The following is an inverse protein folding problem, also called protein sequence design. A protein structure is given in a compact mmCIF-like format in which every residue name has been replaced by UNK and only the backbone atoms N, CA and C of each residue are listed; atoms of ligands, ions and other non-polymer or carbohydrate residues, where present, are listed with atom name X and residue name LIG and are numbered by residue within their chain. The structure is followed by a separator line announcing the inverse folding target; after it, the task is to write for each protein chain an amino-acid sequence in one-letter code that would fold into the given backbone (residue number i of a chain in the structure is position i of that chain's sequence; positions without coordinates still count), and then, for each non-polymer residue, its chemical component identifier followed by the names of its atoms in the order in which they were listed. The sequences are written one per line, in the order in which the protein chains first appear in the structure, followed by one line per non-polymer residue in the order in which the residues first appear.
data_IF_759118123006
#
_entry.id   IF_759118123006
#
_cell.length_a   1.000
_cell.length_b   1.000
_cell.length_c   1.000
_cell.angle_alpha   90.00
_cell.angle_beta   90.00
_cell.angle_gamma   90.00
#
_symmetry.space_group_name_H-M   'P 1'
#
loop_
_entity.id
_entity.type
_entity.pdbx_description
1 polymer ?
#
# COMPACT_ATOMS: atom_id res chain seq x y z
N UNK A 1 -39.88 -26.74 -7.79
CA UNK A 1 -38.98 -25.56 -7.84
C UNK A 1 -38.36 -26.11 -8.89
N UNK A 2 -37.68 -25.65 -9.92
CA UNK A 2 -37.01 -25.96 -10.85
C UNK A 2 -35.76 -25.62 -11.09
N UNK A 3 -34.60 -26.35 -10.22
CA UNK A 3 -33.10 -26.04 -9.80
C UNK A 3 -32.72 -26.62 -10.99
N UNK A 4 -31.73 -25.37 -11.82
CA UNK A 4 -31.21 -26.27 -12.83
C UNK A 4 -30.05 -26.87 -12.81
N UNK A 5 -29.79 -28.31 -12.94
CA UNK A 5 -28.57 -28.92 -12.68
C UNK A 5 -27.15 -28.33 -12.71
N UNK A 6 -27.17 -27.11 -14.02
CA UNK A 6 -26.12 -27.01 -13.71
C UNK A 6 -25.83 -25.09 -13.77
N UNK A 7 -24.86 -24.70 -13.18
CA UNK A 7 -24.61 -23.21 -12.99
C UNK A 7 -24.47 -22.51 -14.56
N UNK A 8 -25.15 -21.57 -14.48
CA UNK A 8 -25.14 -20.62 -16.22
C UNK A 8 -23.95 -19.77 -15.91
N UNK A 9 -22.57 -20.18 -16.17
CA UNK A 9 -21.61 -19.48 -16.34
C UNK A 9 -21.73 -18.13 -17.34
N UNK A 10 -22.50 -18.47 -18.52
CA UNK A 10 -22.98 -17.40 -19.60
C UNK A 10 -23.41 -15.91 -18.83
N UNK A 11 -24.01 -16.10 -17.52
CA UNK A 11 -24.52 -15.03 -17.12
C UNK A 11 -23.49 -14.36 -15.79
N UNK A 12 -22.33 -15.37 -15.71
CA UNK A 12 -21.37 -15.10 -14.34
C UNK A 12 -20.91 -13.36 -14.42
N UNK A 13 -20.53 -12.37 -14.36
CA UNK A 13 -20.21 -11.14 -13.99
C UNK A 13 -19.22 -11.22 -12.84
N UNK A 14 -18.31 -10.43 -13.09
CA UNK A 14 -17.38 -9.78 -11.61
C UNK A 14 -18.32 -8.94 -11.20
N UNK A 15 -18.36 -9.02 -9.91
CA UNK A 15 -18.51 -7.90 -9.04
C UNK A 15 -17.86 -6.38 -9.13
N UNK A 16 -18.58 -5.38 -9.01
CA UNK A 16 -18.18 -4.09 -9.52
C UNK A 16 -17.48 -3.94 -7.88
N UNK A 17 -16.78 -2.62 -8.26
CA UNK A 17 -16.49 -1.88 -6.92
C UNK A 17 -17.46 -1.27 -6.01
N UNK A 18 -18.43 -0.61 -7.00
CA UNK A 18 -19.68 -0.44 -6.39
C UNK A 18 -20.46 -1.13 -5.41
N UNK A 19 -20.40 -2.21 -6.20
CA UNK A 19 -21.36 -3.12 -5.85
C UNK A 19 -21.04 -3.77 -4.65
N UNK A 20 -19.23 -4.14 -4.34
CA UNK A 20 -18.81 -4.72 -3.43
C UNK A 20 -19.14 -4.01 -2.29
N UNK A 21 -18.85 -2.65 -2.40
CA UNK A 21 -18.94 -1.28 -1.32
C UNK A 21 -20.74 -1.57 -0.57
N UNK A 22 -21.51 -1.69 -1.10
CA UNK A 22 -22.91 -1.84 -1.08
C UNK A 22 -23.21 -3.23 -0.15
N UNK A 23 -22.23 -4.25 -0.76
CA UNK A 23 -22.37 -5.58 -0.12
C UNK A 23 -21.87 -5.30 1.48
N UNK A 24 -20.42 -4.62 1.91
CA UNK A 24 -20.02 -4.60 3.21
C UNK A 24 -21.11 -4.42 3.69
N UNK A 25 -22.07 -2.66 3.30
CA UNK A 25 -22.72 -1.89 3.92
C UNK A 25 -23.85 -3.16 4.73
N UNK A 26 -24.71 -3.45 3.49
CA UNK A 26 -25.44 -4.71 4.07
C UNK A 26 -25.38 -5.72 4.75
N UNK A 27 -24.36 -6.25 4.87
CA UNK A 27 -23.34 -7.16 5.99
C UNK A 27 -23.44 -6.83 6.99
N UNK A 28 -22.80 -4.87 7.08
CA UNK A 28 -22.56 -4.64 8.27
C UNK A 28 -24.07 -4.28 9.27
N UNK A 29 -24.74 -3.76 8.61
CA UNK A 29 -26.51 -3.25 9.19
C UNK A 29 -27.08 -4.76 9.31
N UNK A 30 -26.74 -5.71 8.58
CA UNK A 30 -27.67 -6.70 8.75
C UNK A 30 -26.73 -8.07 9.98
N UNK A 31 -25.74 -7.93 10.50
CA UNK A 31 -24.92 -9.07 10.92
C UNK A 31 -24.25 -8.06 12.15
N UNK A 32 -24.51 -7.02 12.41
CA UNK A 32 -23.11 -5.81 12.95
C UNK A 32 -21.75 -5.96 12.93
N UNK A 33 -20.96 -7.19 11.69
CA UNK A 33 -20.32 -6.73 11.38
C UNK A 33 -19.42 -5.96 10.59
N UNK A 34 -18.29 -5.18 10.79
CA UNK A 34 -17.48 -4.47 9.98
C UNK A 34 -16.56 -5.43 9.45
N UNK A 35 -16.83 -5.64 8.00
CA UNK A 35 -15.51 -6.73 7.38
C UNK A 35 -13.94 -5.80 7.59
N UNK A 36 -13.56 -6.33 8.24
CA UNK A 36 -11.79 -6.26 7.99
C UNK A 36 -11.46 -6.09 6.92
N UNK A 37 -10.40 -4.92 7.01
CA UNK A 37 -9.65 -5.26 5.26
C UNK A 37 -8.77 -5.78 5.26
N UNK A 38 -8.95 -6.76 4.38
CA UNK A 38 -7.88 -8.11 4.09
C UNK A 38 -6.57 -7.43 3.37
N UNK A 39 -5.43 -7.81 4.10
CA UNK A 39 -3.87 -7.25 3.61
C UNK A 39 -2.89 -7.07 4.60
N UNK A 40 -2.11 -7.03 4.98
CA UNK A 40 -1.36 -6.32 6.21
C UNK A 40 -1.40 -5.26 6.41
N UNK A 41 -1.33 -5.01 7.98
CA UNK A 41 -1.79 -3.78 8.62
C UNK A 41 -0.52 -3.13 8.43
N UNK A 42 -1.11 -1.57 8.10
CA UNK A 42 0.07 -0.55 8.15
C UNK A 42 1.13 -0.44 9.22
N UNK A 43 2.15 -0.77 8.67
CA UNK A 43 3.24 0.02 9.97
C UNK A 43 2.91 0.96 10.72
N UNK A 44 3.22 1.00 12.08
CA UNK A 44 2.92 2.49 12.44
C UNK A 44 4.54 3.33 12.37
N UNK A 45 3.81 4.55 12.39
CA UNK A 45 4.79 5.50 11.72
C UNK A 45 6.44 4.99 13.02
N UNK A 46 6.05 4.95 14.23
CA UNK A 46 7.54 4.40 14.85
C UNK A 46 8.17 3.46 14.64
N UNK A 47 7.42 2.08 13.87
CA UNK A 47 7.84 0.95 13.29
C UNK A 47 8.09 0.89 11.67
N UNK A 48 7.94 1.86 11.05
CA UNK A 48 7.81 2.16 9.68
C UNK A 48 9.56 1.95 9.28
N UNK A 49 10.67 2.45 9.80
CA UNK A 49 12.22 2.29 9.88
C UNK A 49 12.49 1.65 10.79
N UNK A 50 13.51 1.20 10.73
CA UNK A 50 14.55 0.80 11.46
C UNK A 50 16.04 1.18 11.02
N UNK A 51 16.89 1.54 12.30
CA UNK A 51 18.26 2.11 12.39
C UNK A 51 19.11 1.47 11.92
N UNK A 52 19.26 1.29 11.01
CA UNK A 52 20.43 -0.11 10.14
C UNK A 52 21.50 0.78 9.49
N UNK A 53 22.96 0.50 9.98
CA UNK A 53 24.04 0.49 9.85
C UNK A 53 24.56 -0.52 8.74
N UNK A 54 24.88 -0.18 6.99
CA UNK A 54 25.15 -0.05 6.14
C UNK A 54 26.41 0.25 5.81
N UNK A 55 27.39 -0.72 5.51
CA UNK A 55 29.05 -0.62 5.35
C UNK A 55 29.05 -0.10 3.26
N UNK A 56 29.58 1.00 3.22
CA UNK A 56 29.79 1.54 2.24
C UNK A 56 31.43 1.27 2.00
N UNK A 57 31.59 1.73 0.61
CA UNK A 57 33.65 1.36 0.52
C UNK A 57 33.72 2.82 0.34
N UNK A 58 34.78 3.17 1.29
CA UNK A 58 35.55 4.44 1.29
C UNK A 58 35.68 5.53 0.24
N UNK A 59 35.77 4.76 -1.08
CA UNK A 59 35.86 5.83 -2.21
C UNK A 59 34.37 6.20 -2.45
N UNK A 60 33.43 5.77 -2.44
CA UNK A 60 31.90 6.10 -2.40
C UNK A 60 31.45 7.48 -1.49
N UNK A 61 32.06 6.64 0.02
CA UNK A 61 31.67 8.12 0.96
C UNK A 61 32.15 9.18 0.75
N UNK A 62 33.57 9.34 0.53
CA UNK A 62 34.31 10.46 -0.41
C UNK A 62 33.37 11.16 -1.32
N UNK A 63 33.14 10.35 -2.21
CA UNK A 63 32.31 10.97 -3.90
C UNK A 63 31.28 11.63 -3.34
N UNK A 64 30.66 10.83 -2.11
CA UNK A 64 29.18 11.24 -1.66
C UNK A 64 29.48 12.72 -0.69
N UNK A 65 29.90 12.64 -0.19
CA UNK A 65 30.71 14.26 0.69
C UNK A 65 31.24 15.25 -0.17
N UNK A 66 31.88 14.73 -1.01
CA UNK A 66 32.21 15.50 -2.11
C UNK A 66 31.64 16.32 -3.07
N UNK A 67 29.87 15.52 -3.27
CA UNK A 67 28.97 15.97 -3.80
C UNK A 67 27.55 16.53 -3.01
N UNK A 68 27.71 16.71 -1.80
CA UNK A 68 26.55 16.56 -0.45
C UNK A 68 27.06 18.36 -0.40
N UNK A 69 28.67 18.40 -0.61
CA UNK A 69 29.51 19.99 -0.63
C UNK A 69 28.95 20.96 -1.74
N UNK A 70 28.77 19.83 -2.77
CA UNK A 70 28.61 21.21 -3.89
C UNK A 70 27.22 21.62 -3.99
N UNK A 71 25.82 20.22 -3.95
CA UNK A 71 24.77 20.72 -4.15
C UNK A 71 24.57 21.60 -2.74
N UNK A 72 24.81 21.73 -1.45
CA UNK A 72 24.91 22.49 -0.85
C UNK A 72 24.74 23.95 -1.04
N UNK A 73 25.96 24.19 -1.67
CA UNK A 73 27.05 25.42 -2.20
C UNK A 73 25.42 25.92 -3.39
N UNK A 74 25.52 25.13 -4.42
CA UNK A 74 24.24 25.63 -5.56
C UNK A 74 23.18 25.80 -4.73
N UNK A 75 22.88 25.55 -3.47
CA UNK A 75 21.64 25.75 -2.96
C UNK A 75 21.10 27.05 -2.26
N UNK A 76 22.90 27.78 -1.52
CA UNK A 76 23.23 28.47 -0.98
C UNK A 76 23.24 29.99 -1.98
N UNK A 77 23.68 29.62 -3.36
CA UNK A 77 24.21 30.80 -4.28
C UNK A 77 22.80 30.94 -4.96
N UNK A 78 21.32 30.33 -5.08
CA UNK A 78 20.21 30.76 -5.67
C UNK A 78 19.39 31.32 -4.25
N UNK A 79 19.90 31.88 -3.08
CA UNK A 79 19.21 32.69 -2.12
C UNK A 79 19.56 34.31 -1.92
#
# INVERSE_FOLDING_TARGET
MNQESEFPFERARRVTSQEHEQFKEAISSQFGINLKNRGRPPKNQEEKYEPISIRIHPKVLAWAKKRSKQERNWLSNDN
#
